data_IF_970970997353
#
_entry.id   IF_970970997353
#
_cell.length_a   1.000
_cell.length_b   1.000
_cell.length_c   1.000
_cell.angle_alpha   90.00
_cell.angle_beta   90.00
_cell.angle_gamma   90.00
#
_symmetry.space_group_name_H-M   'P 1'
#
loop_
_entity.id
_entity.type
_entity.pdbx_description
1 polymer ?
#
# COMPACT_ATOMS: atom_id res chain seq x y z
N UNK A 1 -5.81 9.40 -20.56
CA UNK A 1 -5.02 9.13 -19.22
C UNK A 1 -5.55 7.96 -18.49
N UNK A 2 -5.16 6.86 -18.61
CA UNK A 2 -5.50 5.76 -18.19
C UNK A 2 -5.64 6.16 -16.97
N UNK A 3 -5.94 6.23 -15.89
CA UNK A 3 -5.97 6.18 -14.16
C UNK A 3 -5.08 3.89 -14.55
N UNK A 4 -4.22 3.77 -14.06
CA UNK A 4 -3.56 2.85 -13.78
C UNK A 4 -4.33 2.13 -12.27
N UNK A 5 -5.15 1.10 -12.45
CA UNK A 5 -6.36 0.78 -11.17
C UNK A 5 -5.53 -0.31 -10.78
N UNK A 6 -5.33 0.16 -9.18
CA UNK A 6 -4.73 -1.19 -8.16
C UNK A 6 -5.43 -2.37 -9.02
N UNK A 7 -4.36 -3.54 -9.56
CA UNK A 7 -5.02 -5.01 -9.75
C UNK A 7 -5.10 -5.41 -8.62
N UNK A 8 -6.36 -6.45 -8.82
CA UNK A 8 -6.55 -7.65 -7.67
C UNK A 8 -5.70 -8.32 -6.96
N UNK A 9 -4.55 -8.26 -8.10
CA UNK A 9 -3.21 -9.23 -8.26
C UNK A 9 -2.43 -8.23 -7.26
N UNK A 10 -2.17 -7.46 -7.74
CA UNK A 10 -1.47 -5.96 -5.99
C UNK A 10 -2.08 -6.64 -4.82
N UNK A 11 -3.69 -6.29 -4.63
CA UNK A 11 -4.06 -6.22 -3.53
C UNK A 11 -3.66 -7.85 -2.40
N UNK A 12 -3.45 -8.79 -3.51
CA UNK A 12 -3.72 -10.09 -2.78
C UNK A 12 -2.10 -10.31 -2.65
N UNK A 13 -1.35 -10.08 -2.68
CA UNK A 13 0.21 -9.50 -2.87
C UNK A 13 0.60 -8.77 -1.59
N UNK A 14 -0.58 -7.59 -1.54
CA UNK A 14 -0.34 -6.33 -0.20
C UNK A 14 -1.06 -7.64 1.23
N UNK A 15 -1.98 -8.34 0.63
CA UNK A 15 -2.36 -9.51 2.29
C UNK A 15 -1.22 -10.14 2.50
N UNK A 16 -0.39 -11.09 1.18
CA UNK A 16 0.14 -11.77 1.39
C UNK A 16 1.42 -11.42 1.94
N UNK A 17 1.87 -10.33 1.52
CA UNK A 17 2.80 -9.13 2.71
C UNK A 17 2.82 -9.30 4.35
N UNK A 18 0.98 -8.58 4.44
CA UNK A 18 0.64 -8.44 5.89
C UNK A 18 0.81 -9.67 6.51
N UNK A 19 0.78 -10.91 5.78
CA UNK A 19 1.02 -12.27 6.61
C UNK A 19 2.33 -12.83 7.16
N UNK A 20 3.47 -11.81 6.60
CA UNK A 20 4.64 -12.05 6.88
C UNK A 20 5.17 -11.60 7.84
N UNK A 21 4.44 -10.46 8.23
CA UNK A 21 4.91 -9.92 9.79
C UNK A 21 3.90 -9.97 11.07
N UNK A 22 4.42 -10.66 12.27
CA UNK A 22 3.47 -10.47 13.92
C UNK A 22 2.91 -9.76 13.76
N UNK A 23 3.18 -8.31 13.14
CA UNK A 23 2.42 -7.01 13.22
C UNK A 23 1.92 -6.27 12.00
N UNK A 24 0.44 -6.63 11.71
CA UNK A 24 0.06 -6.22 10.22
C UNK A 24 0.69 -5.10 9.14
N UNK A 25 0.69 -3.87 10.94
CA UNK A 25 1.26 -2.33 10.19
C UNK A 25 2.76 -2.66 9.95
N UNK A 26 3.65 -3.35 10.22
CA UNK A 26 4.89 -3.69 9.61
C UNK A 26 5.07 -3.80 8.40
N UNK A 27 3.98 -4.20 7.46
CA UNK A 27 4.19 -4.93 6.31
C UNK A 27 3.61 -3.12 5.16
N UNK A 28 3.56 -2.02 6.27
CA UNK A 28 3.26 -0.72 5.31
C UNK A 28 4.37 -0.44 4.48
N UNK A 29 5.44 -0.17 4.60
CA UNK A 29 6.26 0.19 3.66
C UNK A 29 6.66 -0.81 2.29
N UNK A 30 6.70 -2.07 2.61
CA UNK A 30 6.54 -3.13 1.70
C UNK A 30 5.37 -2.95 0.41
N UNK A 31 4.39 -2.77 1.50
CA UNK A 31 3.19 -2.41 0.43
C UNK A 31 2.98 -1.02 -0.18
N UNK A 32 3.90 -0.33 0.00
CA UNK A 32 3.92 1.13 -0.69
C UNK A 32 4.65 0.74 -1.70
N UNK A 33 5.91 0.84 -1.42
CA UNK A 33 7.00 -0.33 -2.37
C UNK A 33 6.37 -0.76 -3.58
N UNK A 34 5.50 -1.78 -3.31
CA UNK A 34 4.73 -2.75 -4.06
C UNK A 34 3.86 -1.97 -5.18
N UNK A 35 3.03 -0.99 -4.25
CA UNK A 35 2.35 -0.16 -5.12
C UNK A 35 3.14 0.84 -6.17
N UNK A 36 3.78 1.74 -5.74
CA UNK A 36 5.39 2.38 -6.55
C UNK A 36 5.59 1.77 -7.52
N UNK A 37 6.04 0.41 -7.60
CA UNK A 37 6.65 -0.39 -8.39
C UNK A 37 5.35 -0.91 -9.57
N UNK A 38 4.07 -1.25 -9.22
CA UNK A 38 2.61 -1.50 -9.85
C UNK A 38 2.26 -0.44 -10.45
N UNK A 39 2.60 1.03 -10.40
CA UNK A 39 1.39 1.66 -11.18
C UNK A 39 2.65 3.04 -10.84
N UNK A 40 4.15 2.85 -11.17
CA UNK A 40 5.13 3.83 -11.14
C UNK A 40 5.32 4.84 -10.68
N UNK A 41 4.12 4.80 -9.47
CA UNK A 41 4.22 6.04 -8.03
C UNK A 41 3.32 5.90 -7.00
N UNK A 42 3.55 6.07 -5.86
CA UNK A 42 2.29 5.87 -4.67
C UNK A 42 1.07 6.79 -5.14
N UNK A 43 -0.13 6.37 -5.22
CA UNK A 43 -1.07 6.80 -5.87
C UNK A 43 -2.28 7.14 -4.30
N UNK A 44 -3.01 7.64 -4.91
CA UNK A 44 -4.13 8.15 -3.62
C UNK A 44 -5.05 6.62 -3.54
N UNK A 45 -5.72 5.95 -4.17
CA UNK A 45 -5.90 4.76 -4.51
C UNK A 45 -4.74 3.59 -3.57
N UNK A 46 -3.88 3.57 -3.35
CA UNK A 46 -2.64 2.92 -3.14
C UNK A 46 -2.96 3.25 -1.41
N UNK A 47 -2.98 4.74 -1.31
CA UNK A 47 -2.56 4.85 0.13
C UNK A 47 -4.34 4.23 1.11
N UNK A 48 -5.40 4.44 0.09
CA UNK A 48 -6.51 4.42 0.83
C UNK A 48 -6.82 2.66 0.97
N UNK A 49 -5.67 1.69 0.04
CA UNK A 49 -5.77 0.45 0.22
C UNK A 49 -5.20 0.15 1.27
N UNK A 50 -4.03 0.47 1.29
CA UNK A 50 -3.48 0.20 2.61
C UNK A 50 -3.55 0.45 4.15
N UNK A 51 -4.50 1.66 3.76
CA UNK A 51 -5.18 2.47 5.00
C UNK A 51 -6.33 0.87 5.50
N UNK A 52 -7.34 0.75 4.41
CA UNK A 52 -8.09 -0.33 4.72
C UNK A 52 -7.75 -1.43 5.02
N UNK A 53 -6.62 -2.04 4.18
CA UNK A 53 -5.81 -3.62 5.08
C UNK A 53 -5.35 -3.46 6.11
N UNK A 54 -4.91 -2.51 6.52
CA UNK A 54 -4.16 -2.21 7.88
C UNK A 54 -4.66 -1.85 9.17
N UNK A 55 -5.97 -1.83 8.85
CA UNK A 55 -6.86 -0.77 9.65
C UNK A 55 -6.51 0.67 10.37
N UNK A 56 -5.50 1.31 9.38
CA UNK A 56 -5.20 2.57 10.19
C UNK A 56 -5.87 3.71 9.12
N UNK A 57 -5.54 4.90 9.14
CA UNK A 57 -6.06 5.95 8.60
C UNK A 57 -5.33 6.18 7.20
N UNK A 58 -5.50 6.72 6.39
CA UNK A 58 -4.82 7.20 4.90
C UNK A 58 -4.22 8.24 5.56
N UNK A 59 -4.22 9.24 6.70
CA UNK A 59 -3.78 9.91 6.92
C UNK A 59 -1.83 9.43 7.54
N UNK A 60 -2.09 8.39 8.23
CA UNK A 60 -0.73 7.83 8.84
C UNK A 60 -0.42 6.90 7.75
N UNK A 61 -0.70 7.01 6.51
CA UNK A 61 -0.09 6.07 5.28
C UNK A 61 0.44 6.78 4.40
N UNK A 62 -0.16 7.89 4.37
CA UNK A 62 0.38 9.69 3.43
C UNK A 62 1.77 10.03 4.32
N UNK A 63 1.41 9.99 6.04
CA UNK A 63 2.96 10.30 6.27
C UNK A 63 4.09 9.23 6.22
N UNK A 64 3.56 8.29 5.97
CA UNK A 64 4.63 7.05 6.12
C UNK A 64 5.66 7.53 4.48
N UNK A 65 4.40 7.16 3.62
CA UNK A 65 4.99 7.46 2.05
C UNK A 65 5.46 8.91 2.21
N UNK A 66 5.28 9.46 2.79
CA UNK A 66 5.98 10.32 2.21
C UNK A 66 7.69 10.80 3.23
N UNK A 67 7.45 10.02 3.75
CA UNK A 67 9.11 10.01 4.77
C UNK A 67 10.11 8.78 3.69
N UNK A 68 9.55 7.88 3.29
CA UNK A 68 10.17 6.66 2.63
C UNK A 68 10.39 6.70 1.49
N UNK A 69 8.88 7.15 0.80
CA UNK A 69 9.01 7.24 -1.20
C UNK A 69 8.91 8.76 -1.62
#
# INVERSE_FOLDING_TARGET
MSAELLTDQTVEEMRELMARYPEARSALLPMLHLAQSAQGRVTTEAINKCAELLEITPAEVSGVATFYT
#
